data_IF_181562755690
#
_entry.id   IF_181562755690
#
_cell.length_a   1.000
_cell.length_b   1.000
_cell.length_c   1.000
_cell.angle_alpha   90.00
_cell.angle_beta   90.00
_cell.angle_gamma   90.00
#
_symmetry.space_group_name_H-M   'P 1'
#
loop_
_entity.id
_entity.type
_entity.pdbx_description
1 polymer ?
#
# COMPACT_ATOMS: atom_id res chain seq x y z
N UNK A 1 18.60 -15.69 25.13
CA UNK A 1 18.01 -15.84 24.11
C UNK A 1 16.35 -15.64 24.23
N UNK A 2 15.79 -15.03 24.86
CA UNK A 2 14.19 -14.75 25.16
C UNK A 2 13.80 -13.59 23.77
N UNK A 3 15.11 -12.37 23.99
CA UNK A 3 14.92 -11.46 23.32
C UNK A 3 14.99 -11.28 21.86
N UNK A 4 15.69 -12.13 21.24
CA UNK A 4 15.92 -12.35 19.74
C UNK A 4 14.06 -12.90 19.23
N UNK A 5 13.88 -13.81 20.04
CA UNK A 5 12.56 -14.86 19.69
C UNK A 5 11.35 -13.60 20.27
N UNK A 6 11.34 -12.94 21.10
CA UNK A 6 10.45 -11.67 20.99
C UNK A 6 10.48 -10.56 20.14
N UNK A 7 12.09 -10.06 19.65
CA UNK A 7 11.65 -9.56 18.40
C UNK A 7 11.12 -10.07 16.63
N UNK A 8 11.47 -11.63 16.52
CA UNK A 8 10.64 -12.14 15.55
C UNK A 8 9.15 -12.13 15.50
N UNK A 9 8.55 -12.84 17.06
CA UNK A 9 7.17 -12.47 16.97
C UNK A 9 7.01 -10.86 16.94
N UNK A 10 7.51 -10.28 16.99
CA UNK A 10 6.89 -8.11 17.19
C UNK A 10 7.23 -8.35 15.76
N UNK A 11 8.24 -8.83 14.78
CA UNK A 11 8.45 -8.49 13.20
C UNK A 11 7.04 -9.08 12.98
N UNK A 12 6.37 -10.61 13.18
CA UNK A 12 5.58 -11.35 13.19
C UNK A 12 4.18 -10.60 12.93
N UNK A 13 4.23 -9.96 14.26
CA UNK A 13 3.08 -9.44 14.21
C UNK A 13 2.87 -8.24 13.61
N UNK A 14 3.74 -7.50 13.59
CA UNK A 14 4.09 -6.12 12.70
C UNK A 14 3.77 -6.23 10.92
N UNK A 15 4.47 -7.15 10.04
CA UNK A 15 3.84 -7.55 9.29
C UNK A 15 2.27 -8.25 9.08
N UNK A 16 1.97 -9.05 9.90
CA UNK A 16 0.72 -9.34 9.51
C UNK A 16 -0.41 -8.16 9.76
N UNK A 17 0.00 -7.06 10.79
CA UNK A 17 -0.52 -5.29 10.78
C UNK A 17 -0.57 -5.23 9.34
N UNK A 18 0.65 -4.72 8.86
CA UNK A 18 1.19 -4.55 7.45
C UNK A 18 0.38 -5.19 6.60
N UNK A 19 -0.04 -6.35 5.96
CA UNK A 19 -0.27 -6.78 5.17
C UNK A 19 -1.92 -6.52 5.15
N UNK A 20 -2.35 -6.13 6.81
CA UNK A 20 -4.12 -6.36 6.46
C UNK A 20 -4.37 -5.01 6.13
N UNK A 21 -3.58 -3.91 5.87
CA UNK A 21 -3.49 -2.29 6.08
C UNK A 21 -3.36 -2.54 4.49
N UNK A 22 -2.29 -3.16 3.81
CA UNK A 22 -2.17 -3.33 2.46
C UNK A 22 -3.18 -3.83 1.93
N UNK A 23 -3.84 -5.02 2.23
CA UNK A 23 -5.29 -5.36 1.49
C UNK A 23 -6.49 -4.44 1.41
N UNK A 24 -6.15 -3.62 2.85
CA UNK A 24 -7.59 -2.80 2.58
C UNK A 24 -7.21 -1.55 2.06
N UNK A 25 -6.07 -1.16 1.32
CA UNK A 25 -5.84 0.19 0.71
C UNK A 25 -5.78 -0.26 -0.71
N UNK A 26 -5.75 -1.77 -1.16
CA UNK A 26 -6.31 -2.41 -2.53
C UNK A 26 -6.87 -2.32 -2.81
N UNK A 27 -8.54 -2.50 -2.00
CA UNK A 27 -9.78 -2.45 -1.78
C UNK A 27 -10.04 -1.05 -2.48
N UNK A 28 -9.74 0.30 -1.64
CA UNK A 28 -9.71 1.56 -1.99
C UNK A 28 -9.63 2.17 -3.51
N UNK A 29 -8.15 1.30 -3.97
CA UNK A 29 -7.57 1.81 -4.96
C UNK A 29 -8.40 0.64 -5.99
N UNK A 30 -9.11 -0.29 -6.19
CA UNK A 30 -9.86 -0.36 -6.36
C UNK A 30 -11.35 -0.22 -6.82
N UNK A 31 -11.77 0.61 -5.89
CA UNK A 31 -13.00 1.37 -6.46
C UNK A 31 -12.85 2.72 -6.95
N UNK A 32 -11.28 3.18 -6.53
CA UNK A 32 -10.75 4.17 -7.17
C UNK A 32 -10.66 4.20 -8.77
N UNK A 33 -10.09 2.84 -9.44
CA UNK A 33 -10.01 2.95 -10.77
C UNK A 33 -11.34 2.55 -11.10
N UNK A 34 -12.19 1.79 -10.34
CA UNK A 34 -13.76 1.45 -11.53
C UNK A 34 -14.59 3.35 -11.25
N UNK A 35 -14.42 3.40 -10.19
CA UNK A 35 -15.12 5.32 -10.37
C UNK A 35 -14.55 6.17 -11.44
N UNK A 36 -13.14 5.93 -12.07
CA UNK A 36 -12.18 6.75 -13.28
C UNK A 36 -13.04 6.11 -14.33
N UNK A 37 -13.16 4.74 -14.37
CA UNK A 37 -13.18 3.85 -15.62
C UNK A 37 -14.97 4.58 -15.93
N UNK A 38 -15.41 4.41 -14.92
CA UNK A 38 -16.84 4.65 -15.28
C UNK A 38 -17.19 6.34 -15.53
N UNK A 39 -16.38 7.61 -14.97
CA UNK A 39 -15.96 8.93 -15.91
C UNK A 39 -15.02 8.66 -17.20
N UNK A 40 -14.77 8.14 -17.29
CA UNK A 40 -14.14 8.06 -19.30
C UNK A 40 -14.86 7.57 -20.14
N UNK A 41 -15.96 6.11 -19.45
CA UNK A 41 -16.89 5.46 -19.95
C UNK A 41 -17.92 6.54 -20.63
N UNK A 42 -18.47 7.55 -19.45
CA UNK A 42 -19.27 8.66 -19.82
C UNK A 42 -18.97 9.49 -20.64
N UNK A 43 -17.50 10.21 -20.38
CA UNK A 43 -16.86 10.81 -21.18
C UNK A 43 -16.86 10.28 -22.75
N UNK A 44 -16.76 9.12 -23.01
CA UNK A 44 -16.92 8.91 -24.66
C UNK A 44 -18.25 8.47 -25.11
N UNK A 45 -19.30 8.63 -24.45
CA UNK A 45 -20.56 8.47 -24.67
C UNK A 45 -21.02 10.08 -25.24
N UNK A 46 -20.21 11.08 -24.27
CA UNK A 46 -20.48 12.09 -24.55
C UNK A 46 -20.12 12.82 -25.68
N UNK A 47 -18.47 12.27 -26.28
CA UNK A 47 -17.57 12.15 -27.27
C UNK A 47 -18.68 11.58 -28.74
N UNK A 48 -18.80 10.26 -28.47
CA UNK A 48 -19.26 9.50 -29.30
C UNK A 48 -20.78 10.09 -30.17
N UNK A 49 -21.86 10.54 -29.32
CA UNK A 49 -23.04 12.01 -29.58
C UNK A 49 -22.51 12.45 -30.26
N UNK A 50 -22.38 13.78 -29.46
CA UNK A 50 -21.51 14.63 -30.68
C UNK A 50 -21.36 14.50 -32.27
N UNK A 51 -20.87 13.56 -32.54
CA UNK A 51 -19.94 12.56 -33.62
C UNK A 51 -20.99 12.51 -34.42
N UNK A 52 -22.37 12.10 -34.40
CA UNK A 52 -23.38 10.84 -35.20
C UNK A 52 -24.71 12.33 -35.58
N UNK A 53 -24.31 12.11 -36.83
CA UNK A 53 -25.00 13.26 -38.06
C UNK A 53 -26.66 13.69 -37.41
N UNK A 54 -26.55 15.14 -38.15
CA UNK A 54 -27.90 16.29 -38.05
C UNK A 54 -28.89 15.77 -38.98
N UNK A 55 -29.31 14.98 -39.82
CA UNK A 55 -30.01 14.42 -41.02
C UNK A 55 -31.58 13.77 -40.33
N UNK A 56 -32.38 13.83 -40.19
CA UNK A 56 -33.52 13.34 -40.03
C UNK A 56 -33.56 13.04 -38.58
N UNK A 57 -34.41 14.34 -38.03
CA UNK A 57 -35.26 14.90 -36.66
C UNK A 57 -35.15 15.68 -35.89
N UNK A 58 -34.67 16.98 -36.15
CA UNK A 58 -34.27 18.16 -35.69
C UNK A 58 -35.22 18.45 -34.64
N UNK A 59 -36.33 18.85 -34.23
CA UNK A 59 -37.10 19.28 -33.15
C UNK A 59 -36.99 17.90 -32.14
N UNK A 60 -37.66 16.96 -32.61
CA UNK A 60 -37.62 15.71 -31.48
C UNK A 60 -36.03 15.82 -30.84
N UNK A 61 -35.27 15.29 -31.97
CA UNK A 61 -34.13 15.54 -31.22
C UNK A 61 -33.24 16.00 -30.29
N UNK A 62 -33.67 17.27 -30.01
CA UNK A 62 -33.47 18.64 -29.21
C UNK A 62 -33.69 18.60 -27.39
N UNK A 63 -34.77 18.15 -27.71
CA UNK A 63 -35.65 17.24 -26.75
C UNK A 63 -35.42 16.55 -26.22
N UNK A 64 -34.47 15.52 -26.57
CA UNK A 64 -33.94 14.19 -25.86
C UNK A 64 -32.87 14.57 -25.92
N UNK A 65 -32.48 15.14 -26.68
CA UNK A 65 -30.43 15.65 -26.18
C UNK A 65 -30.52 16.12 -24.97
N UNK A 66 -31.36 17.58 -24.38
CA UNK A 66 -31.19 18.13 -23.16
C UNK A 66 -31.53 17.64 -22.19
N UNK A 67 -32.40 16.09 -22.07
CA UNK A 67 -32.78 15.77 -21.21
C UNK A 67 -31.93 14.90 -20.68
N UNK A 68 -31.12 14.03 -22.40
CA UNK A 68 -30.10 13.04 -22.14
C UNK A 68 -28.10 13.73 -21.55
N UNK A 69 -27.93 15.16 -21.57
CA UNK A 69 -27.23 16.49 -21.04
C UNK A 69 -27.36 16.40 -19.47
N UNK A 70 -28.71 16.86 -19.27
CA UNK A 70 -29.08 16.66 -17.63
C UNK A 70 -28.42 15.49 -16.88
N UNK A 71 -28.91 14.38 -17.75
CA UNK A 71 -28.91 12.79 -16.82
C UNK A 71 -26.90 13.17 -16.81
N UNK A 72 -26.00 13.35 -18.23
CA UNK A 72 -25.03 13.27 -18.08
C UNK A 72 -24.19 14.14 -17.11
N UNK A 73 -24.56 15.26 -16.90
CA UNK A 73 -24.26 16.24 -15.88
C UNK A 73 -24.44 15.92 -14.42
N UNK A 74 -25.52 15.20 -14.31
CA UNK A 74 -25.87 14.71 -12.64
C UNK A 74 -24.83 13.19 -12.32
N UNK A 75 -24.86 12.64 -13.70
CA UNK A 75 -24.39 11.73 -13.34
C UNK A 75 -22.88 11.99 -12.80
N UNK A 76 -21.86 12.88 -13.95
CA UNK A 76 -20.96 13.15 -13.96
C UNK A 76 -20.54 13.68 -12.24
N UNK A 77 -21.81 14.32 -12.10
CA UNK A 77 -21.60 15.01 -10.48
C UNK A 77 -21.27 14.08 -9.04
N UNK A 78 -22.30 12.97 -9.45
CA UNK A 78 -22.51 11.86 -8.65
C UNK A 78 -21.10 11.55 -8.73
N UNK A 79 -20.40 10.72 -9.91
CA UNK A 79 -19.16 9.98 -10.09
C UNK A 79 -17.93 10.82 -9.07
N UNK A 80 -18.09 12.48 -9.26
CA UNK A 80 -17.06 12.68 -8.94
C UNK A 80 -16.91 13.33 -7.50
N UNK A 81 -18.80 13.40 -6.67
CA UNK A 81 -18.54 13.14 -5.27
C UNK A 81 -17.64 11.93 -4.89
N UNK A 82 -18.43 11.04 -5.43
CA UNK A 82 -18.08 9.47 -4.49
C UNK A 82 -16.51 9.33 -5.03
N UNK A 83 -16.12 9.97 -5.93
CA UNK A 83 -14.40 9.64 -6.10
C UNK A 83 -13.96 10.76 -5.25
N UNK A 84 -14.31 12.01 -5.19
CA UNK A 84 -13.10 12.57 -3.83
C UNK A 84 -13.76 11.87 -2.45
N UNK A 85 -14.62 11.19 -1.97
CA UNK A 85 -14.96 10.42 -0.63
C UNK A 85 -14.04 9.18 -1.05
N UNK A 86 -13.64 8.70 -1.86
CA UNK A 86 -12.47 7.41 -1.30
C UNK A 86 -11.29 8.14 -2.08
N UNK A 87 -11.13 9.23 -2.73
CA UNK A 87 -9.15 10.17 -2.49
C UNK A 87 -9.36 10.57 -0.61
N UNK A 88 -10.18 11.16 -0.26
CA UNK A 88 -10.22 11.46 0.79
C UNK A 88 -10.05 10.08 1.85
N UNK A 89 -10.45 9.16 1.70
CA UNK A 89 -10.42 7.91 2.59
C UNK A 89 -9.41 7.25 2.81
N UNK A 90 -8.61 7.16 0.68
CA UNK A 90 -7.44 6.89 0.76
C UNK A 90 -5.99 7.71 1.45
N UNK A 91 -6.12 8.79 1.88
CA UNK A 91 -5.01 9.52 1.93
C UNK A 91 -5.23 9.44 3.75
N UNK A 92 -6.60 9.34 4.13
CA UNK A 92 -6.00 8.34 5.89
C UNK A 92 -5.46 6.72 5.78
N UNK A 93 -5.97 6.49 4.67
CA UNK A 93 -5.70 4.70 4.62
C UNK A 93 -3.84 4.88 4.45
N UNK A 94 -3.52 5.67 3.59
CA UNK A 94 -2.32 5.43 3.08
C UNK A 94 -1.09 6.11 4.16
N UNK A 95 -1.81 7.01 5.11
CA UNK A 95 -0.91 6.70 6.44
C UNK A 95 -1.01 6.02 7.43
N UNK A 96 -1.56 5.36 7.41
CA UNK A 96 -1.73 4.14 8.43
C UNK A 96 -1.05 2.75 7.64
N UNK A 97 -1.03 2.59 6.73
CA UNK A 97 -0.05 1.30 5.71
C UNK A 97 1.24 1.88 5.96
N UNK A 98 1.53 3.37 5.23
CA UNK A 98 3.11 3.77 6.07
C UNK A 98 3.72 3.76 7.57
N UNK A 99 2.78 4.08 8.36
CA UNK A 99 2.78 3.84 9.64
C UNK A 99 3.40 1.92 10.30
N UNK A 100 2.23 1.42 9.41
CA UNK A 100 2.47 -0.29 9.46
C UNK A 100 3.85 -0.73 9.12
N UNK A 101 3.96 0.00 7.94
CA UNK A 101 5.45 -0.51 7.45
C UNK A 101 6.78 0.24 7.84
N UNK A 102 6.76 1.36 8.40
CA UNK A 102 7.67 1.96 9.22
C UNK A 102 8.17 0.83 9.98
N UNK A 103 7.21 0.51 11.04
CA UNK A 103 7.29 -0.34 12.64
C UNK A 103 7.60 -1.88 11.63
N UNK A 104 7.57 -2.14 10.79
CA UNK A 104 7.74 -3.72 10.53
C UNK A 104 9.41 -3.29 9.97
N UNK A 105 9.53 -2.58 9.31
CA UNK A 105 10.65 -2.02 8.80
C UNK A 105 12.19 -1.94 10.28
N UNK A 106 11.52 -1.06 11.35
CA UNK A 106 11.98 -1.11 12.36
C UNK A 106 12.40 -2.01 13.44
N UNK A 107 11.64 -3.19 13.59
CA UNK A 107 11.17 -4.89 13.69
C UNK A 107 12.43 -5.17 13.09
N UNK A 108 12.45 -5.51 11.80
CA UNK A 108 13.67 -6.10 11.08
C UNK A 108 14.75 -5.67 10.96
N UNK A 109 15.17 -4.03 11.36
CA UNK A 109 16.19 -3.46 11.73
C UNK A 109 16.78 -4.02 13.07
N UNK A 110 16.04 -3.83 14.30
CA UNK A 110 16.34 -4.67 15.14
C UNK A 110 16.94 -5.81 15.33
N UNK A 111 16.10 -6.90 14.82
CA UNK A 111 16.48 -8.19 14.53
C UNK A 111 18.02 -8.47 14.26
N UNK A 112 18.56 -7.65 13.10
CA UNK A 112 19.34 -7.65 12.51
C UNK A 112 20.83 -6.96 13.09
N UNK A 113 20.68 -6.13 13.61
CA UNK A 113 21.78 -5.40 14.86
C UNK A 113 21.33 -6.46 15.76
N UNK A 114 21.00 -7.12 16.68
CA UNK A 114 20.89 -7.89 17.22
C UNK A 114 21.56 -9.39 17.16
N UNK A 115 21.50 -9.47 15.96
CA UNK A 115 21.94 -11.05 15.31
C UNK A 115 23.74 -10.51 15.21
N UNK A 116 23.89 -9.67 14.60
CA UNK A 116 25.16 -8.85 14.68
C UNK A 116 25.84 -8.95 15.79
N UNK A 117 25.31 -7.95 16.86
CA UNK A 117 25.96 -8.06 18.22
C UNK A 117 26.30 -9.11 18.76
N UNK A 118 25.06 -10.58 18.95
CA UNK A 118 25.23 -12.10 19.64
C UNK A 118 26.79 -12.58 18.52
N UNK A 119 26.11 -12.00 17.11
CA UNK A 119 27.53 -12.79 16.36
C UNK A 119 29.04 -12.10 16.83
N UNK A 120 29.35 -10.83 17.16
CA UNK A 120 30.45 -10.37 17.50
C UNK A 120 31.09 -11.18 18.74
N UNK A 121 29.72 -10.60 19.80
CA UNK A 121 30.12 -11.37 21.16
C UNK A 121 30.42 -12.93 20.76
N UNK A 122 30.14 -14.04 20.31
CA UNK A 122 30.70 -15.06 20.42
C UNK A 122 31.52 -15.34 19.39
N UNK A 123 31.80 -14.43 18.27
CA UNK A 123 33.68 -14.10 18.28
C UNK A 123 34.31 -14.07 18.78
N UNK A 124 34.49 -13.06 20.18
CA UNK A 124 35.11 -12.65 20.63
C UNK A 124 35.11 -13.62 21.76
N UNK A 125 34.50 -14.16 22.37
CA UNK A 125 34.73 -15.35 23.19
C UNK A 125 35.30 -16.52 22.68
N UNK A 126 35.30 -16.63 21.53
CA UNK A 126 35.70 -17.96 20.77
C UNK A 126 37.37 -17.47 20.62
N UNK A 127 37.36 -16.16 20.23
CA UNK A 127 39.01 -15.66 20.43
C UNK A 127 39.91 -15.55 21.30
N UNK A 128 39.34 -15.93 22.87
CA UNK A 128 39.80 -15.48 23.94
C UNK A 128 39.88 -17.11 24.59
N UNK A 129 39.06 -17.98 23.81
CA UNK A 129 39.25 -19.05 24.42
C UNK A 129 40.61 -19.92 23.88
N UNK A 130 40.39 -19.36 22.35
CA UNK A 130 41.54 -20.16 21.68
C UNK A 130 43.05 -19.74 22.17
N UNK A 131 42.68 -17.81 22.25
CA UNK A 131 44.46 -17.77 22.93
C UNK A 131 44.65 -18.48 24.24
N UNK A 132 43.89 -18.69 24.79
CA UNK A 132 44.01 -19.00 26.28
C UNK A 132 44.44 -20.59 26.31
N UNK A 133 43.89 -21.26 25.37
CA UNK A 133 44.58 -22.96 24.77
C UNK A 133 45.74 -22.62 24.23
N UNK A 134 45.82 -21.65 23.48
CA UNK A 134 47.24 -21.67 22.90
C UNK A 134 48.58 -20.94 23.78
N UNK A 135 47.85 -20.45 25.08
CA UNK A 135 49.29 -20.20 25.97
C UNK A 135 49.34 -21.17 27.16
N UNK A 136 48.41 -21.89 26.88
CA UNK A 136 48.63 -23.46 28.05
C UNK A 136 49.22 -24.70 27.17
N UNK A 137 49.21 -24.50 25.67
CA UNK A 137 49.83 -25.50 25.13
C UNK A 137 51.19 -24.86 25.07
N UNK A 138 51.73 -23.83 24.90
CA UNK A 138 53.43 -23.18 25.19
C UNK A 138 53.64 -23.25 26.34
N UNK A 139 53.41 -23.49 27.60
CA UNK A 139 53.56 -23.83 28.84
C UNK A 139 54.32 -25.35 29.23
N UNK A 140 53.67 -25.70 28.35
CA UNK A 140 53.96 -27.36 28.37
C UNK A 140 54.48 -27.50 27.93
N UNK A 141 55.80 -27.20 26.98
CA UNK A 141 57.24 -28.02 26.14
C UNK A 141 57.72 -27.00 27.05
#
# INVERSE_FOLDING_TARGET
>A
MSNLNELRELEAITKAKYDQQQQSFRRIQSEENRLRAELRKLDEMLLSSNNTDVRIGEMRAIGADVIWQGWVGRSKTELNLKLAQVLAIKEQQLQQVRQAFGKLQVAQQLITETNDDQRKKKGQSRLELAMDTALHRVKSD
#
